data_IF_922780076017
#
_entry.id   IF_922780076017
#
_cell.length_a   1.000
_cell.length_b   1.000
_cell.length_c   1.000
_cell.angle_alpha   90.00
_cell.angle_beta   90.00
_cell.angle_gamma   90.00
#
_symmetry.space_group_name_H-M   'P 1'
#
loop_
_entity.id
_entity.type
_entity.pdbx_description
1 polymer ?
#
# COMPACT_ATOMS: atom_id res chain seq x y z
N UNK A 1 -0.71 -52.76 -29.27
CA UNK A 1 -0.81 -52.06 -28.45
C UNK A 1 0.32 -51.92 -26.91
N UNK A 2 0.66 -51.29 -27.36
CA UNK A 2 1.83 -51.45 -25.91
C UNK A 2 1.63 -51.14 -24.80
N UNK A 3 1.20 -52.37 -23.99
CA UNK A 3 1.21 -52.45 -23.08
C UNK A 3 -0.50 -52.15 -22.16
N UNK A 4 -1.44 -53.07 -21.99
CA UNK A 4 -2.66 -52.93 -21.52
C UNK A 4 -2.69 -52.88 -19.96
N UNK A 5 -2.47 -52.04 -19.28
CA UNK A 5 -2.02 -51.79 -18.24
C UNK A 5 -2.84 -50.64 -17.47
N UNK A 6 -4.16 -50.81 -17.62
CA UNK A 6 -5.00 -49.94 -17.29
C UNK A 6 -4.75 -48.94 -15.45
N UNK A 7 -3.46 -49.75 -14.97
CA UNK A 7 -2.61 -50.14 -13.49
C UNK A 7 -2.11 -48.34 -13.95
N UNK A 8 -1.31 -48.76 -14.82
CA UNK A 8 -0.46 -47.10 -15.01
C UNK A 8 -1.19 -46.43 -15.80
N UNK A 9 -1.72 -45.97 -16.69
CA UNK A 9 -2.58 -45.49 -16.94
C UNK A 9 -3.65 -44.25 -15.96
N UNK A 10 -4.56 -45.02 -15.28
CA UNK A 10 -4.96 -44.81 -14.04
C UNK A 10 -3.58 -43.93 -12.78
N UNK A 11 -2.69 -44.53 -12.33
CA UNK A 11 -1.53 -43.69 -11.98
C UNK A 11 -0.79 -42.43 -12.58
N UNK A 12 -0.61 -42.48 -13.76
CA UNK A 12 -1.00 -41.11 -14.96
C UNK A 12 -1.81 -40.15 -14.52
N UNK A 13 -3.10 -40.75 -14.61
CA UNK A 13 -4.20 -39.58 -14.39
C UNK A 13 -4.30 -39.31 -13.06
N UNK A 14 -3.92 -39.87 -12.20
CA UNK A 14 -3.68 -38.90 -11.18
C UNK A 14 -2.61 -38.39 -10.43
N UNK A 15 -1.45 -38.71 -11.47
CA UNK A 15 -0.52 -37.60 -11.35
C UNK A 15 -0.83 -36.51 -12.10
N UNK A 16 -1.61 -36.40 -13.31
CA UNK A 16 -2.03 -35.21 -13.73
C UNK A 16 -2.92 -34.28 -13.13
N UNK A 17 -3.71 -35.34 -12.53
CA UNK A 17 -4.53 -34.67 -11.49
C UNK A 17 -4.34 -34.03 -10.20
N UNK A 18 -3.28 -34.43 -9.73
CA UNK A 18 -2.47 -33.52 -8.25
C UNK A 18 -1.93 -32.53 -9.11
N UNK A 19 -0.99 -32.70 -10.20
CA UNK A 19 -0.77 -31.65 -10.85
C UNK A 19 -0.90 -30.37 -10.82
N UNK A 20 -2.22 -30.57 -11.28
CA UNK A 20 -3.31 -29.54 -11.86
C UNK A 20 -3.45 -28.81 -10.73
N UNK A 21 -3.99 -29.64 -9.65
CA UNK A 21 -4.73 -29.35 -8.27
C UNK A 21 -3.54 -28.22 -7.99
N UNK A 22 -2.19 -28.69 -7.54
CA UNK A 22 -1.01 -27.92 -7.08
C UNK A 22 -0.52 -26.57 -8.14
N UNK A 23 -0.80 -26.72 -9.25
CA UNK A 23 -0.40 -25.79 -9.71
C UNK A 23 -2.15 -24.55 -9.60
N UNK A 24 -2.86 -24.61 -9.61
CA UNK A 24 -4.17 -23.83 -9.00
C UNK A 24 -4.06 -23.74 -7.87
N UNK A 25 -3.73 -24.16 -7.05
CA UNK A 25 -3.63 -23.83 -5.58
C UNK A 25 -2.33 -22.80 -5.36
N UNK A 26 -0.94 -22.84 -6.51
CA UNK A 26 -0.11 -21.70 -6.05
C UNK A 26 -0.74 -20.65 -7.27
N UNK A 27 -1.19 -20.84 -8.20
CA UNK A 27 -2.11 -19.83 -8.67
C UNK A 27 -2.73 -18.97 -7.59
N UNK A 28 -3.68 -19.85 -7.21
CA UNK A 28 -4.76 -19.40 -6.52
C UNK A 28 -4.10 -18.08 -4.71
N UNK A 29 -3.11 -18.85 -4.81
CA UNK A 29 -2.09 -18.23 -3.65
C UNK A 29 -1.73 -16.86 -3.97
N UNK A 30 -0.92 -16.61 -5.14
CA UNK A 30 -0.24 -15.26 -5.79
C UNK A 30 -1.46 -14.80 -6.27
N UNK A 31 -2.06 -15.24 -6.69
CA UNK A 31 -3.77 -14.26 -6.87
C UNK A 31 -4.11 -13.41 -6.01
N UNK A 32 -3.90 -14.02 -4.65
CA UNK A 32 -4.36 -13.03 -3.36
C UNK A 32 -3.26 -12.10 -3.41
N UNK A 33 -2.32 -12.28 -3.40
CA UNK A 33 -1.35 -10.87 -3.64
C UNK A 33 -1.54 -9.88 -4.83
N UNK A 34 -2.42 -10.07 -5.77
CA UNK A 34 -3.15 -9.47 -6.76
C UNK A 34 -4.59 -8.87 -6.21
N UNK A 35 -5.07 -9.09 -4.98
CA UNK A 35 -5.95 -8.51 -4.48
C UNK A 35 -5.70 -6.81 -3.92
N UNK A 36 -6.00 -6.42 -5.03
CA UNK A 36 -5.86 -4.52 -4.71
C UNK A 36 -6.70 -4.12 -3.79
N UNK A 37 -6.21 -3.83 -2.77
CA UNK A 37 -7.02 -3.27 -1.11
C UNK A 37 -6.14 -3.52 -0.39
N UNK A 38 -4.76 -4.31 -0.33
CA UNK A 38 -4.20 -4.74 0.87
C UNK A 38 -3.02 -3.10 1.17
N UNK A 39 -2.79 -2.91 2.48
CA UNK A 39 -1.51 -2.13 2.64
C UNK A 39 -0.34 -2.49 2.45
N UNK A 40 0.58 -1.51 2.77
CA UNK A 40 1.38 -1.60 2.59
C UNK A 40 2.43 -2.90 3.53
N UNK A 41 3.47 -3.34 3.50
CA UNK A 41 4.14 -3.96 4.11
C UNK A 41 4.60 -2.85 5.46
N UNK A 42 4.70 -3.43 6.66
CA UNK A 42 5.21 -2.85 7.81
C UNK A 42 6.42 -2.43 7.43
N UNK A 43 7.58 -2.94 7.02
CA UNK A 43 8.66 -2.38 6.55
C UNK A 43 8.65 -1.01 5.35
N UNK A 44 7.67 -0.92 4.15
CA UNK A 44 7.37 0.07 3.35
C UNK A 44 6.88 0.75 4.49
N UNK A 45 5.74 0.96 5.04
CA UNK A 45 5.30 2.14 5.90
C UNK A 45 6.31 2.76 6.97
N UNK A 46 6.91 2.04 7.12
CA UNK A 46 8.03 2.25 8.55
C UNK A 46 9.23 3.45 7.42
N UNK A 47 9.23 2.48 6.31
CA UNK A 47 10.71 3.31 5.11
C UNK A 47 9.76 4.70 4.54
N UNK A 48 8.81 4.80 4.72
CA UNK A 48 7.65 5.84 3.93
C UNK A 48 7.94 6.79 5.09
N UNK A 49 7.45 6.67 6.39
CA UNK A 49 7.18 7.21 7.07
C UNK A 49 8.88 8.27 7.99
N UNK A 50 10.01 7.47 7.26
CA UNK A 50 11.56 8.15 7.78
C UNK A 50 11.84 8.75 6.51
N UNK A 51 11.51 8.61 5.28
CA UNK A 51 11.01 9.06 4.36
C UNK A 51 10.90 10.43 4.67
N UNK A 52 9.84 10.72 4.65
CA UNK A 52 8.71 11.85 4.65
C UNK A 52 9.20 12.61 5.91
N UNK A 53 9.53 12.41 7.20
CA UNK A 53 10.40 12.92 8.19
C UNK A 53 11.82 13.31 8.08
N UNK A 54 12.51 12.74 6.82
CA UNK A 54 13.99 13.50 7.07
C UNK A 54 13.82 14.55 6.42
N UNK A 55 12.70 15.28 5.47
CA UNK A 55 12.77 16.89 5.60
C UNK A 55 13.02 17.52 6.69
N UNK A 56 13.50 18.61 6.53
CA UNK A 56 13.03 19.95 7.69
C UNK A 56 11.99 20.68 7.46
N UNK A 57 11.53 20.76 6.45
CA UNK A 57 10.58 21.57 5.69
C UNK A 57 9.18 20.77 6.28
N UNK A 58 9.14 19.36 6.40
CA UNK A 58 7.90 18.75 7.02
C UNK A 58 7.91 18.67 8.38
N UNK A 59 7.13 19.21 8.74
CA UNK A 59 6.99 18.93 10.46
C UNK A 59 7.05 17.67 11.12
N UNK A 60 5.98 16.73 10.40
CA UNK A 60 4.95 15.82 11.10
C UNK A 60 3.88 15.11 9.97
N UNK A 61 3.97 13.74 10.05
CA UNK A 61 3.31 13.21 8.85
C UNK A 61 1.93 12.90 9.58
N UNK A 62 0.39 13.54 9.30
CA UNK A 62 -0.88 13.63 10.40
C UNK A 62 -1.05 12.10 10.05
N UNK A 63 -1.39 11.79 8.62
CA UNK A 63 -2.14 10.48 8.34
C UNK A 63 -1.20 10.19 7.09
N UNK A 64 -1.40 8.97 6.94
CA UNK A 64 -0.50 7.87 6.23
C UNK A 64 -1.41 6.97 6.02
N UNK A 65 -1.98 6.69 4.34
CA UNK A 65 -2.55 5.28 4.37
C UNK A 65 -1.65 4.60 2.80
N UNK A 66 -1.63 3.63 2.35
CA UNK A 66 -1.15 2.76 1.66
C UNK A 66 -1.90 1.74 1.31
N UNK A 67 -2.23 1.37 -0.57
CA UNK A 67 -2.53 0.49 -1.18
C UNK A 67 -1.76 -0.15 -2.13
N UNK A 68 -1.58 -1.45 -2.03
CA UNK A 68 -1.37 -1.96 -3.02
C UNK A 68 -2.06 -2.18 -4.17
N UNK A 69 -1.86 -1.22 -5.68
CA UNK A 69 -2.90 -1.30 -6.68
C UNK A 69 -2.33 -2.12 -7.38
N UNK A 70 -1.21 -3.35 -7.37
CA UNK A 70 -0.54 -4.28 -8.46
C UNK A 70 0.49 -4.61 -7.65
N UNK A 71 0.79 -5.90 -8.05
CA UNK A 71 2.01 -7.05 -7.65
C UNK A 71 3.24 -5.83 -7.07
N UNK A 72 3.52 -5.08 -7.94
CA UNK A 72 4.80 -3.67 -7.81
C UNK A 72 4.35 -2.59 -8.08
N UNK A 73 3.00 -1.97 -7.66
CA UNK A 73 2.68 -0.62 -7.27
C UNK A 73 2.35 -0.15 -6.32
N UNK A 74 2.10 0.27 -5.75
CA UNK A 74 1.83 1.20 -4.10
C UNK A 74 1.70 2.70 -4.19
N UNK A 75 0.44 2.53 -4.05
CA UNK A 75 -0.01 3.96 -3.69
C UNK A 75 -0.10 4.54 -2.34
N UNK A 76 0.67 5.50 -1.77
CA UNK A 76 0.91 6.09 -0.89
C UNK A 76 0.18 7.64 -0.72
N UNK A 77 -0.77 8.03 0.11
CA UNK A 77 -2.09 8.65 0.54
C UNK A 77 -1.19 9.71 1.72
N UNK A 78 -0.90 10.36 2.26
CA UNK A 78 -0.56 10.99 3.19
C UNK A 78 -0.33 12.31 3.69
N UNK A 79 -1.27 13.05 5.06
CA UNK A 79 -1.53 14.13 4.93
C UNK A 79 0.19 14.92 5.81
N UNK A 80 0.93 15.72 5.44
CA UNK A 80 1.66 16.28 5.98
C UNK A 80 1.30 17.51 6.74
N UNK A 81 1.98 18.07 7.40
CA UNK A 81 2.15 19.41 8.73
C UNK A 81 3.06 20.26 7.50
N UNK A 82 2.89 21.47 7.31
CA UNK A 82 3.54 22.47 7.13
C UNK A 82 3.42 23.96 7.83
N UNK A 83 4.39 24.95 7.81
CA UNK A 83 4.24 25.69 9.02
C UNK A 83 2.93 27.07 8.50
N UNK A 84 2.80 27.59 9.25
CA UNK A 84 1.56 28.50 8.85
C UNK A 84 2.29 29.97 7.89
N UNK A 85 3.30 30.21 7.70
CA UNK A 85 4.49 31.00 7.27
C UNK A 85 5.00 30.79 6.07
N UNK A 86 4.66 29.55 5.56
CA UNK A 86 5.63 29.41 4.02
C UNK A 86 4.54 30.33 2.74
N UNK A 87 5.55 30.16 2.11
CA UNK A 87 5.08 30.16 1.06
C UNK A 87 4.23 28.92 0.43
N UNK A 88 3.47 29.25 -0.73
CA UNK A 88 3.04 28.10 -2.05
C UNK A 88 4.45 27.42 -2.23
N UNK A 89 5.01 27.89 -2.80
CA UNK A 89 6.29 27.72 -3.47
C UNK A 89 7.15 27.32 -2.63
N UNK A 90 7.88 27.50 -1.63
CA UNK A 90 7.85 26.40 -0.52
C UNK A 90 7.09 25.44 -0.40
N UNK A 91 6.10 25.71 -0.08
CA UNK A 91 5.34 24.07 0.16
C UNK A 91 5.88 23.12 -0.58
N UNK A 92 5.57 22.99 -2.31
CA UNK A 92 4.91 22.39 -3.60
C UNK A 92 6.59 22.16 -3.32
N UNK A 93 7.82 23.15 -3.17
CA UNK A 93 9.21 22.33 -3.01
C UNK A 93 9.73 21.36 -2.36
N UNK A 94 8.92 21.28 -1.15
CA UNK A 94 8.66 20.34 0.16
C UNK A 94 8.31 18.95 -0.21
N UNK A 95 7.11 19.14 -0.97
CA UNK A 95 6.17 18.08 -1.24
C UNK A 95 7.24 16.99 -2.35
N UNK A 96 7.50 17.86 -3.41
CA UNK A 96 8.52 17.26 -4.99
C UNK A 96 9.80 16.53 -4.08
N UNK A 97 10.17 16.83 -2.76
CA UNK A 97 11.57 16.46 -2.42
C UNK A 97 11.08 15.44 -1.14
N UNK A 98 9.92 15.75 -1.26
CA UNK A 98 9.20 14.79 -0.29
C UNK A 98 8.96 13.49 -0.69
N UNK A 99 8.39 13.49 -1.90
CA UNK A 99 8.43 12.03 -2.54
C UNK A 99 8.92 11.68 -3.82
N UNK A 100 10.31 12.12 -3.66
CA UNK A 100 11.57 12.09 -4.34
C UNK A 100 12.62 11.03 -3.24
N UNK A 101 12.27 11.44 -2.42
CA UNK A 101 13.11 10.57 -0.83
C UNK A 101 12.17 9.89 -0.43
N UNK A 102 10.38 9.59 -0.57
CA UNK A 102 9.80 8.16 -0.68
C UNK A 102 9.79 7.49 -1.54
N UNK A 103 9.83 8.10 -3.06
CA UNK A 103 10.06 7.23 -4.30
C UNK A 103 11.73 6.63 -4.37
N UNK A 104 12.74 6.74 -3.66
CA UNK A 104 14.37 6.71 -3.48
C UNK A 104 13.93 5.33 -2.38
N UNK A 105 13.69 5.85 -1.09
CA UNK A 105 13.15 4.56 0.15
C UNK A 105 12.11 3.33 -0.35
N UNK A 106 11.13 3.85 -1.43
CA UNK A 106 10.63 2.30 -1.57
C UNK A 106 9.63 2.84 -3.41
N UNK A 107 11.03 1.94 -4.00
CA UNK A 107 10.49 2.05 -5.29
C UNK A 107 9.78 1.54 -5.99
N UNK A 108 8.56 0.90 -5.54
CA UNK A 108 7.22 0.51 -5.83
C UNK A 108 5.69 1.29 -5.37
N UNK A 109 6.34 2.41 -4.62
CA UNK A 109 5.21 3.97 -4.54
C UNK A 109 5.29 4.64 -5.95
N UNK A 110 4.68 4.19 -6.54
CA UNK A 110 4.74 4.57 -7.61
C UNK A 110 3.86 6.01 -7.90
N UNK A 111 2.65 5.78 -7.06
CA UNK A 111 1.56 6.95 -6.59
C UNK A 111 2.18 7.52 -5.66
N UNK A 112 2.32 8.77 -5.27
CA UNK A 112 1.97 9.51 -4.14
C UNK A 112 1.21 10.64 -4.36
N UNK A 113 0.38 10.74 -3.30
CA UNK A 113 -0.36 12.50 -3.32
C UNK A 113 0.29 12.51 -1.84
N UNK A 114 0.76 13.92 -1.61
CA UNK A 114 0.62 14.37 -0.31
C UNK A 114 -0.03 15.93 -0.06
N UNK A 115 -0.70 15.77 0.61
CA UNK A 115 -1.52 16.75 1.31
C UNK A 115 -1.10 17.97 1.95
N UNK A 116 -0.65 18.77 1.94
CA UNK A 116 0.01 19.52 2.92
C UNK A 116 -1.69 20.03 4.00
N UNK A 117 -1.35 20.20 5.05
CA UNK A 117 -1.93 20.67 6.23
C UNK A 117 -1.80 21.55 7.08
N UNK A 118 -2.36 22.47 8.14
CA UNK A 118 -2.07 22.50 9.22
C UNK A 118 -2.53 21.76 10.26
N UNK A 119 -1.35 21.66 11.36
CA UNK A 119 -1.47 20.31 12.57
C UNK A 119 -1.96 21.37 13.11
N UNK A 120 -3.39 21.14 13.32
CA UNK A 120 -4.54 21.17 14.66
C UNK A 120 -4.44 20.62 15.43
N UNK A 121 -3.81 21.02 16.45
CA UNK A 121 -3.89 19.98 18.21
C UNK A 121 -5.23 19.59 18.36
N UNK A 122 -6.57 18.94 17.89
CA UNK A 122 -7.83 19.04 18.07
C UNK A 122 -7.81 17.51 18.81
N UNK A 123 -8.33 17.30 20.15
CA UNK A 123 -8.36 16.76 21.17
C UNK A 123 -9.31 15.56 19.82
N UNK A 124 -9.58 14.42 19.63
CA UNK A 124 -9.87 13.48 19.19
C UNK A 124 -11.67 13.49 20.02
N UNK A 125 -12.46 14.50 19.59
CA UNK A 125 -14.40 13.88 19.60
C UNK A 125 -14.92 15.04 19.53
N UNK A 126 -15.57 15.77 18.42
CA UNK A 126 -16.70 15.71 18.20
C UNK A 126 -18.08 15.38 17.34
N UNK A 127 -18.33 14.16 17.96
CA UNK A 127 -19.54 13.50 17.21
C UNK A 127 -20.93 14.31 17.80
N UNK A 128 -20.75 15.34 16.96
CA UNK A 128 -22.12 16.19 16.95
C UNK A 128 -23.41 15.23 17.15
N UNK A 129 -24.16 14.76 18.36
CA UNK A 129 -25.34 14.45 18.67
C UNK A 129 -26.23 15.17 17.53
N UNK A 130 -27.25 14.69 17.08
CA UNK A 130 -27.90 14.85 15.94
C UNK A 130 -29.32 15.39 16.43
N UNK A 131 -30.19 16.89 15.98
CA UNK A 131 -31.01 16.99 17.11
C UNK A 131 -32.17 16.24 16.86
N UNK A 132 -32.25 15.17 17.60
CA UNK A 132 -33.77 14.15 17.52
C UNK A 132 -33.93 14.16 18.71
N UNK A 133 -35.35 14.20 19.36
CA UNK A 133 -36.50 14.71 19.56
C UNK A 133 -36.94 14.25 20.80
N UNK A 134 -37.67 15.18 21.55
CA UNK A 134 -38.46 15.37 22.75
C UNK A 134 -40.09 14.82 22.06
#
# INVERSE_FOLDING_TARGET
>A
LITDNGVWDGIGTLMIGGLLVTVAVVLAVETKSLLLGESATEEHVLAIERALAAGEDIGRVIHLRTLHMGPEELLVAAKISVSHDESAGSIARAIDEAEARVRAAVPIARFIYLEPDLFVDQPASAVVPGPDGS
#
